data_IF_037744051751
#
_entry.id   IF_037744051751
#
_cell.length_a   1.000
_cell.length_b   1.000
_cell.length_c   1.000
_cell.angle_alpha   90.00
_cell.angle_beta   90.00
_cell.angle_gamma   90.00
#
_symmetry.space_group_name_H-M   'P 1'
#
loop_
_entity.id
_entity.type
_entity.pdbx_description
1 polymer ?
#
# COMPACT_ATOMS: atom_id res chain seq x y z
N UNK A 1 -3.93 -27.86 -38.96
CA UNK A 1 -3.94 -26.69 -39.11
C UNK A 1 -5.22 -26.21 -38.96
N UNK A 2 -5.76 -26.64 -37.70
CA UNK A 2 -6.96 -26.20 -37.14
C UNK A 2 -7.27 -24.80 -36.80
N UNK A 3 -8.17 -23.71 -37.37
CA UNK A 3 -8.94 -22.74 -36.90
C UNK A 3 -9.26 -22.64 -35.25
N UNK A 4 -7.92 -22.11 -34.64
CA UNK A 4 -8.81 -22.08 -33.23
C UNK A 4 -8.97 -20.32 -33.59
N UNK A 5 -10.64 -20.70 -33.38
CA UNK A 5 -11.46 -19.30 -33.16
C UNK A 5 -10.74 -18.18 -32.21
N UNK A 6 -9.98 -17.56 -32.20
CA UNK A 6 -10.04 -16.55 -31.51
C UNK A 6 -11.25 -15.87 -30.90
N UNK A 7 -11.57 -16.55 -29.74
CA UNK A 7 -12.53 -16.37 -28.96
C UNK A 7 -12.31 -14.87 -28.43
N UNK A 8 -12.76 -13.57 -28.94
CA UNK A 8 -12.50 -12.31 -28.39
C UNK A 8 -12.73 -12.39 -27.36
N UNK A 9 -11.75 -12.05 -25.96
CA UNK A 9 -11.42 -12.23 -24.69
C UNK A 9 -12.35 -10.73 -24.79
N UNK A 10 -13.49 -10.07 -24.93
CA UNK A 10 -14.30 -8.45 -24.65
C UNK A 10 -15.64 -9.25 -24.01
N UNK A 11 -15.90 -8.45 -22.92
CA UNK A 11 -16.96 -8.81 -22.19
C UNK A 11 -17.88 -8.21 -23.09
N UNK A 12 -19.14 -8.93 -23.66
CA UNK A 12 -20.24 -8.21 -24.23
C UNK A 12 -21.03 -7.01 -23.71
N UNK A 13 -21.69 -6.52 -24.48
CA UNK A 13 -21.90 -5.09 -24.32
C UNK A 13 -22.98 -5.34 -22.99
N UNK A 14 -23.80 -6.29 -23.40
CA UNK A 14 -24.83 -6.44 -21.90
C UNK A 14 -23.88 -6.75 -20.74
N UNK A 15 -23.17 -7.42 -20.57
CA UNK A 15 -22.23 -8.00 -19.34
C UNK A 15 -21.72 -6.50 -19.10
N UNK A 16 -20.96 -5.58 -20.06
CA UNK A 16 -20.37 -4.63 -19.72
C UNK A 16 -21.10 -3.87 -19.10
N UNK A 17 -22.47 -3.41 -19.47
CA UNK A 17 -24.04 -2.75 -19.14
C UNK A 17 -24.01 -2.93 -18.07
N UNK A 18 -24.49 -4.26 -17.19
CA UNK A 18 -24.99 -4.31 -16.20
C UNK A 18 -23.68 -4.75 -14.91
N UNK A 19 -22.56 -5.05 -15.28
CA UNK A 19 -21.84 -4.89 -14.30
C UNK A 19 -21.02 -3.24 -13.91
N UNK A 20 -21.25 -2.89 -15.20
CA UNK A 20 -21.11 -0.74 -14.64
C UNK A 20 -22.16 -0.56 -13.97
N UNK A 21 -23.11 -1.06 -14.07
CA UNK A 21 -24.56 0.17 -13.59
C UNK A 21 -24.48 -1.20 -12.35
N UNK A 22 -23.93 -2.13 -11.68
CA UNK A 22 -23.87 -2.66 -10.81
C UNK A 22 -22.56 -1.96 -9.97
N UNK A 23 -21.83 -1.61 -10.33
CA UNK A 23 -20.41 -0.36 -9.88
C UNK A 23 -21.11 0.77 -9.50
N UNK A 24 -21.94 1.25 -10.50
CA UNK A 24 -22.32 2.75 -10.04
C UNK A 24 -23.58 2.85 -8.81
N UNK A 25 -24.32 1.87 -8.65
CA UNK A 25 -25.44 1.73 -7.69
C UNK A 25 -24.24 1.25 -6.25
N UNK A 26 -23.81 0.19 -6.11
CA UNK A 26 -22.85 -0.35 -4.61
C UNK A 26 -21.95 1.04 -4.75
N UNK A 27 -21.49 1.84 -5.53
CA UNK A 27 -20.16 2.65 -5.48
C UNK A 27 -20.89 3.63 -4.48
N UNK A 28 -22.50 3.98 -4.86
CA UNK A 28 -23.38 4.87 -4.24
C UNK A 28 -23.36 4.51 -3.09
N UNK A 29 -23.92 3.28 -2.52
CA UNK A 29 -24.19 3.15 -1.23
C UNK A 29 -23.24 2.75 0.04
N UNK A 30 -21.80 2.61 -1.18
CA UNK A 30 -20.58 2.68 -0.50
C UNK A 30 -20.19 4.30 0.62
N UNK A 31 -20.53 4.96 -0.57
CA UNK A 31 -20.37 6.23 0.17
C UNK A 31 -20.74 6.98 0.77
N UNK A 32 -21.88 6.06 1.06
CA UNK A 32 -22.88 6.47 2.59
C UNK A 32 -21.87 6.43 4.10
N UNK A 33 -20.91 5.50 3.92
CA UNK A 33 -19.89 4.41 4.63
C UNK A 33 -18.63 5.92 5.02
N UNK A 34 -19.15 6.92 5.24
CA UNK A 34 -18.06 8.05 5.37
C UNK A 34 -17.47 7.95 6.38
N UNK A 35 -15.97 8.27 6.46
CA UNK A 35 -15.05 8.06 7.80
C UNK A 35 -14.39 6.35 8.28
N UNK A 36 -14.37 5.77 6.67
CA UNK A 36 -14.15 4.12 6.88
C UNK A 36 -12.86 4.14 7.43
N UNK A 37 -12.09 4.87 8.75
CA UNK A 37 -10.89 4.20 9.08
C UNK A 37 -10.54 3.13 10.00
N UNK A 38 -9.86 2.39 9.66
CA UNK A 38 -9.18 1.33 10.25
C UNK A 38 -9.72 1.28 11.91
N UNK A 39 -10.40 0.24 11.95
CA UNK A 39 -11.33 -0.41 13.42
C UNK A 39 -12.34 0.47 13.73
N UNK A 40 -12.97 1.78 13.19
CA UNK A 40 -14.37 2.07 13.10
C UNK A 40 -15.49 1.48 12.56
N UNK A 41 -16.49 2.20 13.15
CA UNK A 41 -17.91 1.04 13.13
C UNK A 41 -18.09 1.45 11.57
N UNK A 42 -17.88 2.76 10.82
CA UNK A 42 -18.05 2.63 9.33
C UNK A 42 -17.04 2.10 8.24
N UNK A 43 -15.88 1.63 9.09
CA UNK A 43 -15.09 0.67 8.38
C UNK A 43 -16.35 -0.82 8.61
N UNK A 44 -16.12 -1.37 9.42
CA UNK A 44 -17.09 -2.99 10.23
C UNK A 44 -18.31 -2.55 9.46
N UNK A 45 -19.09 -1.44 8.95
CA UNK A 45 -20.64 -1.46 8.91
C UNK A 45 -20.09 -1.56 7.01
N UNK A 46 -19.51 -1.21 6.31
CA UNK A 46 -18.94 -0.92 5.30
C UNK A 46 -18.86 -2.51 4.77
N UNK A 47 -17.73 -3.36 5.80
CA UNK A 47 -17.16 -4.61 5.48
C UNK A 47 -19.06 -5.06 5.60
N UNK A 48 -19.38 -5.27 6.02
CA UNK A 48 -20.87 -5.91 6.15
C UNK A 48 -21.45 -5.56 4.83
N UNK A 49 -21.91 -4.74 4.23
CA UNK A 49 -22.31 -4.04 3.22
C UNK A 49 -21.70 -4.95 1.91
N UNK A 50 -20.51 -5.09 1.60
CA UNK A 50 -19.92 -5.70 1.02
C UNK A 50 -20.15 -7.27 1.19
N UNK A 51 -19.97 -7.54 2.12
CA UNK A 51 -20.68 -8.78 2.71
C UNK A 51 -21.56 -9.38 2.16
N UNK A 52 -22.97 -9.02 2.32
CA UNK A 52 -24.48 -8.36 2.21
C UNK A 52 -24.67 -8.90 0.77
N UNK A 53 -23.70 -7.78 0.28
CA UNK A 53 -24.47 -7.18 -0.72
C UNK A 53 -23.68 -8.45 -1.90
N UNK A 54 -22.41 -8.92 -1.74
CA UNK A 54 -21.85 -10.71 -2.56
C UNK A 54 -22.32 -11.56 -2.29
N UNK A 55 -23.20 -11.34 -1.15
CA UNK A 55 -24.21 -12.77 -0.50
C UNK A 55 -25.63 -12.51 -1.28
N UNK A 56 -26.25 -11.65 -1.41
CA UNK A 56 -26.98 -11.40 -2.44
C UNK A 56 -27.12 -11.52 -3.61
N UNK A 57 -25.95 -11.50 -4.06
CA UNK A 57 -25.80 -11.01 -5.68
C UNK A 57 -24.90 -12.47 -6.14
N UNK A 58 -24.57 -13.50 -5.19
CA UNK A 58 -24.04 -14.73 -5.52
C UNK A 58 -23.91 -15.77 -4.75
N UNK A 59 -24.06 -17.06 -4.97
CA UNK A 59 -24.29 -18.23 -4.54
C UNK A 59 -23.27 -18.58 -3.56
N UNK A 60 -21.99 -17.57 -3.54
CA UNK A 60 -20.76 -18.13 -3.27
C UNK A 60 -20.27 -18.09 -1.77
N UNK A 61 -19.46 -18.67 -1.23
CA UNK A 61 -19.22 -18.76 0.58
C UNK A 61 -18.70 -17.57 0.62
N UNK A 62 -19.10 -16.37 1.49
CA UNK A 62 -18.70 -15.12 1.51
C UNK A 62 -18.17 -14.94 2.88
N UNK A 63 -17.74 -14.67 3.75
CA UNK A 63 -17.50 -14.27 5.59
C UNK A 63 -16.62 -13.33 5.79
N UNK A 64 -16.86 -12.72 6.98
CA UNK A 64 -15.83 -12.00 7.37
C UNK A 64 -14.61 -12.09 8.50
N UNK A 65 -13.33 -12.07 8.20
CA UNK A 65 -12.42 -12.39 8.98
C UNK A 65 -11.58 -11.25 9.76
N UNK A 66 -12.09 -11.71 10.88
CA UNK A 66 -11.73 -10.40 12.16
C UNK A 66 -10.10 -10.28 12.15
N UNK A 67 -9.01 -9.56 12.22
CA UNK A 67 -7.95 -9.28 12.42
C UNK A 67 -7.85 -7.98 13.65
N UNK A 68 -6.16 -8.14 13.76
CA UNK A 68 -5.51 -6.96 14.73
C UNK A 68 -5.32 -5.78 13.91
N UNK A 69 -5.76 -4.88 13.92
CA UNK A 69 -5.17 -3.36 13.02
C UNK A 69 -4.97 -2.34 13.94
N UNK A 70 -3.40 -1.30 13.62
CA UNK A 70 -3.04 -0.45 14.46
C UNK A 70 -3.58 0.60 13.85
N UNK A 71 -4.44 1.35 14.15
CA UNK A 71 -4.93 2.45 13.57
C UNK A 71 -3.88 4.03 13.15
N UNK A 72 -3.06 3.76 14.03
CA UNK A 72 -1.69 4.80 14.32
C UNK A 72 -0.58 4.41 13.75
N UNK A 73 -0.84 3.00 12.52
CA UNK A 73 0.69 3.17 11.86
C UNK A 73 -0.16 3.81 10.63
N UNK A 74 1.34 3.58 9.72
CA UNK A 74 0.73 5.05 8.34
C UNK A 74 1.29 5.83 8.94
N UNK A 75 -0.06 6.65 8.63
CA UNK A 75 -0.13 8.19 8.02
C UNK A 75 0.07 8.62 10.09
N UNK A 76 -0.75 7.97 10.66
CA UNK A 76 -0.74 8.02 12.25
C UNK A 76 0.55 8.29 13.21
N UNK A 77 1.04 7.18 12.06
CA UNK A 77 2.72 7.62 12.97
C UNK A 77 3.31 8.96 12.77
N UNK A 78 3.12 10.02 12.00
CA UNK A 78 3.72 11.32 12.44
C UNK A 78 3.23 12.44 13.23
N UNK A 79 1.86 11.54 14.01
CA UNK A 79 1.46 12.44 14.94
C UNK A 79 2.43 11.66 16.17
N UNK A 80 2.03 10.48 16.28
CA UNK A 80 3.23 10.05 16.95
C UNK A 80 4.99 10.49 17.28
N UNK A 81 5.22 10.62 15.88
CA UNK A 81 6.30 11.31 15.80
C UNK A 81 6.34 12.59 16.54
N UNK A 82 5.95 13.21 16.16
CA UNK A 82 5.23 14.50 16.42
C UNK A 82 5.15 14.95 18.11
N UNK A 83 5.11 14.07 18.77
CA UNK A 83 4.64 13.92 20.41
C UNK A 83 6.14 13.36 21.03
N UNK A 84 6.42 12.48 20.27
CA UNK A 84 7.98 11.80 20.68
C UNK A 84 8.71 12.76 20.13
N UNK A 85 8.74 13.91 19.61
CA UNK A 85 9.78 14.90 18.98
C UNK A 85 9.83 15.96 20.27
N UNK A 86 8.39 16.17 20.95
CA UNK A 86 8.25 17.19 21.81
C UNK A 86 8.87 16.47 22.99
N UNK A 87 8.51 15.32 23.27
CA UNK A 87 9.35 14.81 24.70
C UNK A 87 10.80 14.55 24.60
N UNK A 88 11.24 14.75 23.23
CA UNK A 88 12.71 14.66 23.19
C UNK A 88 14.10 16.35 23.23
N UNK A 89 12.22 17.19 22.94
CA UNK A 89 12.61 18.96 23.41
C UNK A 89 12.83 18.78 24.64
N UNK A 90 11.44 18.24 25.65
CA UNK A 90 12.21 18.37 27.53
C UNK A 90 13.02 17.48 27.88
N UNK A 91 13.70 16.38 26.96
CA UNK A 91 14.41 16.18 28.15
C UNK A 91 15.89 16.70 27.24
N UNK A 92 15.92 17.62 26.49
CA UNK A 92 17.17 18.76 25.89
C UNK A 92 16.91 19.86 26.84
N UNK A 93 15.87 20.20 27.28
CA UNK A 93 15.50 21.37 28.05
C UNK A 93 15.89 21.18 29.51
N UNK A 94 15.57 19.75 30.42
CA UNK A 94 15.44 19.30 31.48
C UNK A 94 17.18 19.36 31.56
N UNK A 95 18.42 18.94 31.01
CA UNK A 95 19.60 19.10 30.41
C UNK A 95 20.37 20.44 30.76
N UNK A 96 19.81 21.53 31.04
CA UNK A 96 20.40 22.54 31.54
C UNK A 96 20.13 22.67 32.74
N UNK A 97 19.55 22.13 33.65
CA UNK A 97 19.52 22.40 35.06
C UNK A 97 20.52 21.40 36.05
N UNK A 98 21.42 20.82 35.05
CA UNK A 98 22.62 19.64 35.72
C UNK A 98 23.91 20.58 35.30
N UNK A 99 24.77 19.85 36.42
CA UNK A 99 26.28 20.35 35.97
C UNK A 99 26.80 19.63 34.74
N UNK A 100 27.72 20.16 34.42
CA UNK A 100 28.41 19.90 33.01
C UNK A 100 28.21 18.93 32.52
N UNK A 101 28.72 17.32 33.67
CA UNK A 101 28.44 15.76 32.87
C UNK A 101 27.55 15.41 32.79
N UNK A 102 26.17 15.64 34.16
CA UNK A 102 25.38 15.67 33.87
C UNK A 102 24.09 15.95 32.67
N UNK A 103 24.47 17.19 32.11
CA UNK A 103 23.80 17.77 31.15
C UNK A 103 24.02 17.29 29.93
N UNK A 104 25.68 17.17 29.68
CA UNK A 104 25.94 15.91 28.54
C UNK A 104 25.37 14.65 28.37
N UNK A 105 25.04 14.19 29.13
CA UNK A 105 24.84 12.66 29.50
C UNK A 105 23.19 12.67 29.07
N UNK A 106 22.60 13.60 29.75
CA UNK A 106 20.65 13.50 29.77
C UNK A 106 20.68 14.55 28.12
N UNK A 107 21.62 15.34 26.92
CA UNK A 107 21.37 15.78 26.04
C UNK A 107 22.19 14.57 25.02
N UNK A 108 22.78 13.51 25.53
CA UNK A 108 23.07 12.34 25.17
C UNK A 108 21.87 11.48 24.59
N UNK A 109 21.08 11.00 25.70
CA UNK A 109 19.96 10.74 26.02
C UNK A 109 18.37 11.08 25.10
N UNK A 110 18.79 12.60 24.73
CA UNK A 110 17.90 13.13 24.37
C UNK A 110 18.02 12.78 22.66
N UNK A 111 18.96 12.81 22.76
CA UNK A 111 19.43 12.69 20.79
C UNK A 111 19.62 10.92 20.75
N UNK A 112 19.86 10.20 21.78
CA UNK A 112 19.18 8.50 21.69
C UNK A 112 17.95 8.23 21.54
N UNK A 113 17.31 9.00 22.03
CA UNK A 113 15.73 8.65 21.92
C UNK A 113 15.23 8.99 20.84
N UNK A 114 15.59 10.50 20.83
CA UNK A 114 15.18 10.80 19.37
C UNK A 114 15.51 10.23 18.08
N UNK A 115 16.92 9.48 17.96
CA UNK A 115 17.18 8.59 16.60
C UNK A 115 16.34 7.41 16.77
N UNK A 116 16.37 6.57 17.93
CA UNK A 116 16.14 5.52 18.11
C UNK A 116 14.49 5.74 17.72
N UNK A 117 13.76 6.79 18.30
CA UNK A 117 12.09 6.75 18.30
C UNK A 117 11.66 7.44 17.15
N UNK A 118 12.38 8.17 16.05
CA UNK A 118 12.72 8.66 14.79
C UNK A 118 12.44 7.44 13.63
N UNK A 119 13.58 6.35 14.32
CA UNK A 119 13.65 4.96 13.45
C UNK A 119 12.95 3.79 13.51
N UNK A 120 12.16 3.62 14.57
CA UNK A 120 11.03 2.56 14.73
C UNK A 120 9.92 3.27 14.23
N UNK A 121 9.62 4.66 14.94
CA UNK A 121 8.16 5.04 13.89
C UNK A 121 8.03 5.55 12.08
N UNK A 122 9.86 4.91 11.58
CA UNK A 122 9.88 5.41 10.18
C UNK A 122 9.83 3.87 9.89
N UNK A 123 10.44 2.76 10.46
CA UNK A 123 9.66 1.55 10.14
C UNK A 123 8.17 1.24 10.45
N UNK A 124 7.65 1.39 11.29
CA UNK A 124 6.41 1.59 11.02
C UNK A 124 5.26 2.12 9.79
N UNK A 125 5.92 3.50 9.79
CA UNK A 125 5.54 3.96 8.81
C UNK A 125 6.18 2.99 7.06
N UNK A 126 6.52 2.65 7.13
CA UNK A 126 6.92 1.35 6.31
C UNK A 126 6.61 0.40 5.88
N UNK A 127 5.61 -0.51 7.13
CA UNK A 127 5.21 -1.31 7.16
C UNK A 127 5.46 -2.33 7.96
N UNK A 128 6.49 -2.29 8.60
CA UNK A 128 6.60 -3.39 9.83
C UNK A 128 5.76 -3.07 10.83
N UNK A 129 4.88 -4.12 10.54
CA UNK A 129 3.73 -4.56 11.68
C UNK A 129 4.19 -4.63 13.21
N UNK A 130 5.41 -5.66 13.30
CA UNK A 130 6.25 -5.75 14.22
C UNK A 130 6.84 -5.15 15.19
N UNK A 131 7.15 -3.66 14.65
CA UNK A 131 7.16 -2.52 15.55
C UNK A 131 5.66 -1.71 15.31
N UNK A 132 4.63 -2.21 15.13
CA UNK A 132 3.39 -1.23 14.70
C UNK A 132 2.75 -1.81 16.18
N UNK A 133 2.73 -3.09 16.81
CA UNK A 133 2.39 -4.01 18.06
C UNK A 133 2.55 -2.93 19.21
N UNK A 134 3.40 -2.27 19.56
CA UNK A 134 3.24 -1.10 20.49
C UNK A 134 2.31 0.24 20.19
N UNK A 135 1.59 0.18 18.96
CA UNK A 135 0.31 1.13 19.07
C UNK A 135 -0.87 0.87 19.75
N UNK A 136 -2.02 1.47 19.86
CA UNK A 136 -3.04 1.09 20.01
C UNK A 136 -3.78 0.37 18.82
N UNK A 137 -3.82 -0.71 19.49
CA UNK A 137 -4.79 -1.81 18.86
C UNK A 137 -6.49 -1.53 18.63
N UNK A 138 -6.68 -2.11 17.33
CA UNK A 138 -8.01 -2.29 17.60
C UNK A 138 -8.51 -3.61 16.47
N UNK A 139 -10.10 -3.88 16.56
CA UNK A 139 -10.46 -4.86 15.29
C UNK A 139 -11.12 -4.21 14.06
N UNK A 140 -10.35 -4.45 13.52
CA UNK A 140 -10.77 -4.42 11.44
C UNK A 140 -11.35 -5.92 11.20
N UNK A 141 -11.61 -5.80 9.81
CA UNK A 141 -12.52 -7.11 8.95
C UNK A 141 -11.45 -7.33 7.51
N UNK A 142 -11.21 -8.33 7.16
CA UNK A 142 -11.42 -8.77 5.82
C UNK A 142 -12.53 -8.89 5.16
N UNK A 143 -13.45 -8.96 4.49
CA UNK A 143 -14.37 -9.58 3.43
C UNK A 143 -13.58 -10.70 2.27
N UNK A 144 -14.11 -11.92 2.54
CA UNK A 144 -13.68 -12.92 1.85
C UNK A 144 -14.83 -13.85 1.40
N UNK A 145 -14.73 -13.73 -0.39
CA UNK A 145 -15.74 -14.49 -0.72
C UNK A 145 -15.25 -15.44 -1.95
N UNK A 146 -15.29 -16.63 -1.63
CA UNK A 146 -14.61 -18.19 -2.56
C UNK A 146 -15.56 -19.02 -3.06
N UNK A 147 -15.45 -18.70 -4.40
CA UNK A 147 -16.33 -19.60 -5.82
C UNK A 147 -15.41 -21.11 -5.81
N UNK A 148 -15.25 -21.94 -6.02
CA UNK A 148 -15.17 -23.47 -7.06
C UNK A 148 -15.96 -23.92 -7.83
N UNK A 149 -15.39 -24.39 -9.07
CA UNK A 149 -15.54 -25.32 -9.37
C UNK A 149 -15.72 -26.08 -9.21
N UNK A 150 -14.57 -26.64 -8.64
CA UNK A 150 -14.78 -28.67 -8.00
C UNK A 150 -13.75 -28.20 -6.62
N UNK A 151 -14.28 -29.10 -6.14
CA UNK A 151 -13.00 -29.50 -4.51
C UNK A 151 -11.99 -29.96 -4.92
N UNK A 152 -11.49 -30.06 -5.99
CA UNK A 152 -10.04 -30.28 -6.30
C UNK A 152 -9.59 -28.93 -6.88
N UNK A 153 -8.70 -28.30 -5.82
CA UNK A 153 -8.32 -26.57 -6.71
C UNK A 153 -6.36 -26.69 -7.19
N UNK A 154 -6.30 -26.75 -8.65
CA UNK A 154 -5.12 -26.49 -8.71
C UNK A 154 -4.72 -25.28 -9.20
N UNK A 155 -5.62 -23.99 -9.26
CA UNK A 155 -5.15 -22.96 -10.11
C UNK A 155 -6.26 -21.73 -8.61
N UNK A 156 -5.25 -20.66 -8.61
CA UNK A 156 -6.47 -19.94 -7.84
C UNK A 156 -6.17 -18.38 -8.00
N UNK A 157 -7.09 -17.70 -8.13
CA UNK A 157 -7.45 -15.92 -9.08
C UNK A 157 -7.56 -15.71 -7.87
N UNK A 158 -7.12 -14.56 -7.52
CA UNK A 158 -7.51 -13.43 -6.44
C UNK A 158 -7.77 -12.09 -7.00
N UNK A 159 -9.03 -11.43 -6.79
CA UNK A 159 -9.39 -10.32 -6.67
C UNK A 159 -8.84 -9.36 -5.61
N UNK A 160 -8.44 -8.90 -5.54
CA UNK A 160 -8.03 -7.76 -4.01
C UNK A 160 -8.21 -6.39 -3.84
N UNK A 161 -8.93 -5.97 -3.35
CA UNK A 161 -9.16 -4.51 -3.34
C UNK A 161 -8.69 -4.07 -1.71
N UNK A 162 -8.95 -2.87 -1.59
CA UNK A 162 -9.28 -2.24 -0.05
C UNK A 162 -10.36 -1.42 0.31
N UNK A 163 -11.29 -1.64 1.54
CA UNK A 163 -12.25 -1.04 1.95
C UNK A 163 -12.14 0.27 2.79
N UNK A 164 -11.46 0.27 3.25
CA UNK A 164 -10.98 1.08 4.26
C UNK A 164 -10.35 2.71 3.93
N UNK A 165 -10.46 3.86 4.55
CA UNK A 165 -10.45 4.93 4.08
C UNK A 165 -9.16 5.68 4.49
N UNK A 166 -8.04 6.31 3.74
CA UNK A 166 -7.10 6.94 4.03
C UNK A 166 -7.14 8.12 5.14
N UNK A 167 -6.51 8.23 6.49
CA UNK A 167 -6.25 9.09 7.00
C UNK A 167 -5.93 10.47 6.30
N UNK A 168 -6.71 11.90 6.78
CA UNK A 168 -6.46 12.67 5.76
C UNK A 168 -5.33 13.62 6.67
N UNK A 169 -5.26 14.80 5.90
CA UNK A 169 -4.08 15.38 6.15
C UNK A 169 -4.73 16.91 6.58
N UNK A 170 -4.59 17.55 7.47
CA UNK A 170 -4.75 19.08 7.60
C UNK A 170 -4.48 20.17 6.42
N UNK A 171 -3.48 19.65 6.11
CA UNK A 171 -3.02 20.78 4.98
C UNK A 171 -3.38 20.15 3.66
N UNK A 172 -4.18 19.36 3.41
CA UNK A 172 -4.71 18.86 2.12
C UNK A 172 -4.76 19.59 0.99
N UNK A 173 -5.36 21.17 1.69
CA UNK A 173 -5.79 22.29 0.55
C UNK A 173 -5.30 23.43 0.06
N UNK A 174 -3.97 22.96 1.19
CA UNK A 174 -3.10 24.28 0.91
C UNK A 174 -1.54 23.81 -0.09
N UNK A 175 -1.59 24.16 -1.08
CA UNK A 175 0.00 23.76 -1.73
C UNK A 175 1.10 24.42 -0.87
N UNK A 176 1.08 25.67 -0.90
CA UNK A 176 2.12 26.06 -0.16
C UNK A 176 2.53 25.33 1.44
N UNK A 177 1.61 25.70 2.10
CA UNK A 177 1.31 24.54 3.23
C UNK A 177 2.03 23.16 3.16
N UNK A 178 1.81 22.19 2.47
CA UNK A 178 2.14 21.26 1.97
C UNK A 178 3.73 21.53 1.73
N UNK A 179 3.88 21.85 0.86
CA UNK A 179 5.58 22.10 0.71
C UNK A 179 6.40 22.27 1.97
N UNK A 180 6.10 23.37 3.21
CA UNK A 180 6.64 24.12 3.92
C UNK A 180 6.52 22.51 4.83
N UNK A 181 4.93 21.89 5.01
CA UNK A 181 5.38 20.65 6.05
C UNK A 181 6.05 18.99 5.32
N UNK A 182 6.23 19.63 4.20
CA UNK A 182 7.17 18.14 3.93
C UNK A 182 8.92 18.68 4.44
N UNK A 183 9.50 20.05 4.13
CA UNK A 183 10.63 20.49 4.22
C UNK A 183 10.94 20.66 5.75
N UNK A 184 9.81 21.20 6.60
CA UNK A 184 10.26 21.86 8.30
C UNK A 184 10.52 20.65 8.77
N UNK A 185 9.89 19.38 9.11
CA UNK A 185 10.05 18.68 9.41
C UNK A 185 11.73 17.70 9.73
N UNK A 186 12.29 17.39 8.56
CA UNK A 186 13.41 17.13 8.26
C UNK A 186 14.55 18.23 8.48
N UNK A 187 14.45 19.63 8.05
CA UNK A 187 15.48 20.59 8.82
C UNK A 187 15.04 20.73 10.41
N UNK A 188 13.68 20.88 11.09
CA UNK A 188 13.79 20.59 12.50
C UNK A 188 14.24 19.29 12.99
N UNK A 189 14.40 17.87 12.38
CA UNK A 189 14.90 17.39 12.76
C UNK A 189 16.77 17.03 13.20
N UNK A 190 17.06 17.91 11.84
CA UNK A 190 18.58 18.60 11.76
C UNK A 190 18.95 19.42 12.66
N UNK A 191 18.61 20.60 12.46
CA UNK A 191 18.59 21.45 13.81
C UNK A 191 18.68 20.65 15.21
N UNK A 192 17.96 19.81 15.10
CA UNK A 192 17.91 19.44 17.29
C UNK A 192 19.11 18.41 17.03
N UNK A 193 19.28 17.75 16.37
CA UNK A 193 20.87 16.85 16.42
C UNK A 193 21.80 17.73 16.58
N UNK A 194 22.19 18.42 15.37
CA UNK A 194 23.16 20.01 15.88
C UNK A 194 23.28 20.21 16.54
N UNK A 195 22.41 21.13 17.22
CA UNK A 195 21.89 21.36 18.75
C UNK A 195 22.49 20.14 19.74
N UNK A 196 22.06 19.24 19.84
CA UNK A 196 22.74 18.30 21.11
C UNK A 196 24.16 18.26 20.75
N UNK A 197 24.79 18.01 19.87
CA UNK A 197 26.41 18.04 19.61
C UNK A 197 26.77 19.43 20.12
N UNK A 198 26.31 20.56 19.43
CA UNK A 198 26.39 21.47 20.02
C UNK A 198 26.84 21.99 21.30
N UNK A 199 25.33 21.39 22.05
CA UNK A 199 25.34 21.61 23.67
C UNK A 199 26.72 20.56 24.33
N UNK A 200 26.47 19.59 23.89
CA UNK A 200 27.79 18.33 24.64
C UNK A 200 29.21 18.97 24.29
N UNK A 201 29.72 19.72 22.90
CA UNK A 201 30.80 19.86 22.83
C UNK A 201 31.04 21.49 23.54
N UNK A 202 30.32 22.21 23.73
CA UNK A 202 30.47 23.57 24.12
C UNK A 202 30.28 23.61 25.64
N UNK A 203 29.14 22.68 26.04
CA UNK A 203 28.93 22.78 27.92
C UNK A 203 28.12 23.83 27.83
N UNK A 204 27.28 23.87 29.33
CA UNK A 204 27.29 24.90 29.51
C UNK A 204 27.53 25.99 30.60
N UNK A 205 28.56 25.77 30.43
CA UNK A 205 29.27 26.03 32.06
C UNK A 205 31.16 26.79 32.18
N UNK A 206 31.09 27.47 31.28
CA UNK A 206 32.42 28.76 30.71
C UNK A 206 31.69 29.63 29.92
N UNK A 207 32.70 30.62 30.40
CA UNK A 207 31.99 32.07 29.09
C UNK A 207 31.04 32.36 29.46
N UNK A 208 30.38 33.33 28.30
CA UNK A 208 29.62 34.29 28.03
C UNK A 208 28.04 33.54 28.16
N UNK A 209 27.73 32.16 29.53
CA UNK A 209 26.69 31.93 29.86
C UNK A 209 25.43 32.21 28.99
N UNK A 210 25.45 33.91 29.25
CA UNK A 210 23.75 34.19 29.23
C UNK A 210 23.53 34.00 26.94
N UNK A 211 24.48 34.38 26.18
CA UNK A 211 24.82 34.13 25.02
C UNK A 211 24.68 32.82 24.52
N UNK A 212 25.56 32.05 24.91
CA UNK A 212 24.94 30.43 25.00
C UNK A 212 24.10 29.77 24.96
N UNK A 213 23.09 30.50 26.30
CA UNK A 213 22.15 29.59 26.58
C UNK A 213 21.06 30.68 25.71
N UNK A 214 21.10 31.46 25.77
CA UNK A 214 20.08 32.11 24.36
C UNK A 214 20.41 31.55 23.21
N UNK A 215 21.19 31.10 22.41
CA UNK A 215 21.60 30.89 21.12
C UNK A 215 21.42 29.22 21.68
N UNK A 216 21.12 28.01 22.38
CA UNK A 216 21.13 26.66 22.20
C UNK A 216 19.89 27.05 23.10
N UNK A 217 19.00 28.00 23.18
CA UNK A 217 17.63 27.65 23.93
C UNK A 217 16.30 28.11 22.62
N UNK A 218 17.08 29.54 22.20
CA UNK A 218 15.80 30.21 21.44
C UNK A 218 15.68 29.32 20.00
N UNK A 219 16.70 29.34 19.16
CA UNK A 219 16.80 28.90 17.92
C UNK A 219 16.22 27.01 18.05
N UNK A 220 16.46 26.33 19.08
CA UNK A 220 16.09 24.80 19.30
C UNK A 220 14.16 25.02 19.44
N UNK A 221 13.89 26.18 20.12
CA UNK A 221 12.58 26.34 20.32
C UNK A 221 11.62 26.70 19.20
N UNK A 222 12.28 27.17 18.78
CA UNK A 222 11.39 28.21 17.56
C UNK A 222 11.33 27.01 16.55
N UNK A 223 12.63 26.36 16.29
CA UNK A 223 12.72 24.97 15.07
C UNK A 223 11.77 23.94 15.46
N UNK A 224 12.36 23.67 17.51
CA UNK A 224 11.01 22.42 17.55
C UNK A 224 9.58 22.30 17.26
N UNK A 225 9.34 23.74 17.95
CA UNK A 225 7.57 24.19 17.42
C UNK A 225 6.77 23.96 16.36
N UNK A 226 8.11 24.47 15.40
CA UNK A 226 7.63 24.09 13.64
C UNK A 226 8.26 23.08 13.22
N UNK A 227 8.64 22.07 13.76
CA UNK A 227 8.93 20.90 13.56
C UNK A 227 7.86 19.98 13.79
N UNK A 228 7.65 20.20 15.17
CA UNK A 228 6.29 19.43 15.85
C UNK A 228 4.91 19.77 15.31
N UNK A 229 4.65 20.79 14.61
CA UNK A 229 3.30 21.76 14.38
C UNK A 229 3.69 20.80 13.13
N UNK A 230 4.37 20.72 12.07
CA UNK A 230 4.26 20.49 11.00
C UNK A 230 4.30 18.51 10.85
N UNK A 231 4.83 17.71 11.82
CA UNK A 231 4.35 16.26 12.04
C UNK A 231 3.04 16.20 12.26
N UNK A 232 2.25 17.36 12.62
CA UNK A 232 0.87 17.27 13.52
C UNK A 232 -0.37 17.31 12.38
N UNK A 233 0.72 18.25 11.57
CA UNK A 233 -0.48 18.97 10.37
C UNK A 233 -0.83 17.87 9.59
N UNK A 234 0.66 16.56 9.29
CA UNK A 234 0.44 15.69 8.70
C UNK A 234 -0.35 14.74 8.97
N UNK A 235 -0.79 14.70 9.98
CA UNK A 235 -2.31 13.74 10.43
C UNK A 235 -3.43 14.74 10.78
N UNK A 236 -5.09 13.90 10.38
CA UNK A 236 -5.80 14.31 10.77
C UNK A 236 -6.95 13.22 11.06
N UNK A 237 -7.58 13.14 11.54
CA UNK A 237 -8.06 11.84 12.28
C UNK A 237 -9.24 11.78 11.96
N UNK A 238 -9.86 12.75 10.47
CA UNK A 238 -10.97 12.75 9.61
C UNK A 238 -10.42 11.77 8.85
N UNK A 239 -11.26 10.85 7.85
CA UNK A 239 -10.90 10.57 6.73
C UNK A 239 -11.27 11.19 5.37
N UNK A 240 -9.98 10.92 4.65
CA UNK A 240 -10.28 11.51 3.26
C UNK A 240 -11.86 11.04 2.70
N UNK A 241 -12.60 12.09 2.02
CA UNK A 241 -13.96 11.77 1.76
C UNK A 241 -13.78 10.26 1.00
N UNK A 242 -14.59 9.50 1.46
CA UNK A 242 -15.32 8.13 1.00
C UNK A 242 -14.96 8.42 -0.59
N UNK A 243 -15.89 9.59 -1.28
CA UNK A 243 -15.64 9.60 -2.34
C UNK A 243 -14.55 9.46 -3.50
N UNK A 244 -13.68 9.61 -3.20
CA UNK A 244 -12.15 10.38 -3.44
C UNK A 244 -11.06 8.96 -3.26
N UNK A 245 -12.16 7.41 -2.17
CA UNK A 245 -11.16 6.64 -1.78
C UNK A 245 -11.93 5.29 -2.19
N UNK A 246 -11.33 4.02 -2.18
CA UNK A 246 -10.97 2.91 -2.52
C UNK A 246 -12.74 2.46 -2.84
N UNK A 247 -13.61 3.49 -3.31
CA UNK A 247 -15.13 2.47 -2.98
C UNK A 247 -15.21 1.92 -4.34
N UNK A 248 -14.98 2.91 -5.23
CA UNK A 248 -14.70 2.46 -6.84
C UNK A 248 -14.37 1.46 -7.09
N UNK A 249 -13.15 1.14 -6.85
CA UNK A 249 -12.55 0.04 -6.36
C UNK A 249 -12.71 -0.86 -5.68
N UNK A 250 -13.59 -1.48 -4.94
CA UNK A 250 -14.10 -2.03 -4.40
C UNK A 250 -15.38 -2.89 -5.72
N UNK A 251 -16.05 -1.56 -6.05
CA UNK A 251 -17.21 -2.42 -7.14
C UNK A 251 -16.67 -3.01 -7.99
N UNK A 252 -15.44 -2.11 -8.59
CA UNK A 252 -14.66 -3.11 -9.68
C UNK A 252 -14.17 -4.27 -9.26
N UNK A 253 -13.75 -4.98 -8.34
CA UNK A 253 -13.45 -5.89 -7.91
C UNK A 253 -14.49 -6.71 -7.77
N UNK A 254 -15.52 -6.39 -7.33
CA UNK A 254 -16.70 -6.96 -6.69
C UNK A 254 -17.10 -7.47 -7.49
N UNK A 255 -17.25 -6.69 -9.09
CA UNK A 255 -17.94 -7.26 -10.54
C UNK A 255 -17.03 -7.61 -10.93
N UNK A 256 -15.85 -7.68 -10.62
CA UNK A 256 -15.03 -8.90 -11.64
C UNK A 256 -14.65 -10.37 -11.25
N UNK A 257 -15.25 -10.27 -9.78
CA UNK A 257 -15.32 -11.43 -9.35
C UNK A 257 -16.78 -11.82 -9.67
N UNK A 258 -18.13 -11.34 -9.27
CA UNK A 258 -19.51 -11.61 -9.74
C UNK A 258 -19.34 -12.03 -11.06
N UNK A 259 -18.86 -11.75 -12.18
CA UNK A 259 -18.92 -11.85 -13.50
C UNK A 259 -18.21 -13.52 -13.43
N UNK A 260 -17.51 -13.84 -12.82
CA UNK A 260 -16.73 -15.21 -13.34
C UNK A 260 -17.54 -16.27 -11.95
N UNK A 261 -18.22 -15.70 -11.10
CA UNK A 261 -19.14 -16.87 -10.25
C UNK A 261 -20.70 -16.89 -11.28
N UNK A 262 -20.78 -16.18 -11.79
CA UNK A 262 -22.25 -16.05 -12.74
C UNK A 262 -21.45 -16.94 -13.66
N UNK A 263 -20.62 -16.96 -14.45
CA UNK A 263 -20.01 -17.63 -15.85
C UNK A 263 -19.30 -18.53 -15.49
N UNK A 264 -19.47 -19.69 -14.85
CA UNK A 264 -18.80 -20.57 -14.65
C UNK A 264 -17.61 -21.52 -15.65
N UNK A 265 -18.95 -21.28 -16.45
CA UNK A 265 -17.93 -22.25 -17.77
C UNK A 265 -16.62 -20.97 -18.47
N UNK A 266 -16.34 -19.80 -17.52
CA UNK A 266 -15.11 -19.65 -18.43
C UNK A 266 -14.26 -19.80 -17.05
N UNK A 267 -13.76 -20.35 -16.09
CA UNK A 267 -12.95 -20.90 -15.44
C UNK A 267 -12.94 -22.33 -15.70
N UNK A 268 -11.43 -22.53 -16.07
CA UNK A 268 -11.32 -23.79 -15.55
C UNK A 268 -11.40 -24.46 -14.55
N UNK A 269 -11.42 -26.02 -14.99
CA UNK A 269 -11.85 -26.91 -14.22
C UNK A 269 -11.61 -27.16 -13.09
N UNK A 270 -10.25 -26.51 -12.28
CA UNK A 270 -9.95 -26.96 -11.14
C UNK A 270 -9.21 -25.54 -10.72
N UNK A 271 -10.12 -24.47 -11.28
CA UNK A 271 -9.88 -23.56 -10.74
C UNK A 271 -10.92 -23.03 -9.49
N UNK A 272 -10.31 -22.12 -8.61
CA UNK A 272 -10.98 -21.05 -7.06
C UNK A 272 -10.61 -19.96 -7.84
N UNK A 273 -11.91 -18.97 -7.84
CA UNK A 273 -11.72 -17.44 -8.17
C UNK A 273 -12.19 -17.23 -6.39
N UNK A 274 -11.51 -16.18 -6.39
CA UNK A 274 -11.45 -15.55 -4.58
C UNK A 274 -11.53 -13.80 -5.06
N UNK A 275 -12.25 -13.34 -3.93
CA UNK A 275 -12.45 -12.40 -3.96
C UNK A 275 -12.03 -11.33 -2.07
N UNK A 276 -11.16 -10.87 -2.25
CA UNK A 276 -10.36 -10.16 -1.16
C UNK A 276 -10.67 -8.72 -0.99
N UNK A 277 -11.60 -8.31 0.32
CA UNK A 277 -11.93 -6.74 0.26
C UNK A 277 -10.86 -6.66 1.82
N UNK A 278 -9.59 -5.86 1.44
CA UNK A 278 -8.82 -5.55 2.51
C UNK A 278 -9.19 -4.37 3.09
N UNK A 279 -9.68 -4.56 4.88
CA UNK A 279 -9.60 -4.10 5.71
C UNK A 279 -8.57 -3.18 6.53
N UNK A 280 -8.33 -1.74 6.99
CA UNK A 280 -7.17 -1.15 7.54
C UNK A 280 -5.87 -1.52 6.61
N UNK A 281 -5.96 -1.80 5.40
CA UNK A 281 -4.50 -1.74 4.05
C UNK A 281 -3.93 -0.12 4.80
N UNK A 282 -4.61 1.03 4.77
CA UNK A 282 -4.00 2.04 4.66
C UNK A 282 -3.03 2.39 6.08
N UNK A 283 -3.45 1.65 6.86
CA UNK A 283 -2.26 1.15 8.42
C UNK A 283 -1.19 0.36 8.14
N UNK A 284 -0.56 0.85 6.98
CA UNK A 284 0.75 -0.04 7.40
C UNK A 284 0.45 -2.02 6.60
N UNK A 285 -0.55 -1.57 5.99
CA UNK A 285 -1.26 -2.94 5.50
C UNK A 285 -1.00 -4.02 6.49
N UNK A 286 -1.64 -3.82 6.85
CA UNK A 286 -2.22 -4.82 8.77
C UNK A 286 -3.72 -5.80 7.90
N UNK A 287 -4.42 -5.44 6.71
CA UNK A 287 -5.17 -6.38 5.98
C UNK A 287 -4.71 -7.62 5.54
N UNK A 288 -3.61 -7.02 4.08
CA UNK A 288 -3.14 -8.20 3.51
C UNK A 288 -2.42 -9.29 4.10
N UNK A 289 -1.65 -8.45 4.99
CA UNK A 289 -0.47 -9.05 6.27
C UNK A 289 -1.11 -10.20 7.34
N UNK A 290 -2.35 -9.70 7.34
CA UNK A 290 -3.57 -10.79 8.49
C UNK A 290 -3.88 -11.67 7.34
N UNK A 291 -4.27 -11.24 6.27
CA UNK A 291 -4.99 -12.48 4.82
C UNK A 291 -4.02 -13.55 4.60
N UNK A 292 -3.00 -13.11 4.43
CA UNK A 292 -1.69 -14.16 3.60
C UNK A 292 -1.09 -14.63 4.87
N UNK A 293 -0.78 -14.17 6.32
CA UNK A 293 -0.58 -15.23 7.04
C UNK A 293 -2.15 -16.25 7.75
N UNK A 294 -3.02 -15.87 6.97
CA UNK A 294 -4.32 -16.77 7.71
C UNK A 294 -4.36 -17.44 6.74
N UNK A 295 -4.04 -17.56 5.08
CA UNK A 295 -4.12 -18.41 4.47
C UNK A 295 -2.98 -18.44 3.44
N UNK A 296 -1.92 -19.49 3.73
CA UNK A 296 -0.73 -19.79 3.75
C UNK A 296 -1.11 -20.81 2.01
N UNK A 297 -2.38 -21.16 1.89
CA UNK A 297 -2.71 -22.06 0.89
C UNK A 297 -2.80 -21.28 -0.13
N UNK A 298 -2.91 -20.32 -0.68
CA UNK A 298 -2.86 -19.35 -1.47
C UNK A 298 -1.62 -18.35 -2.31
N UNK A 299 -0.80 -19.36 -1.18
CA UNK A 299 1.22 -19.26 -2.27
C UNK A 299 1.14 -19.72 -3.33
N UNK A 300 1.70 -18.97 -4.30
CA UNK A 300 1.37 -19.04 -5.81
C UNK A 300 -0.04 -19.26 -6.79
N UNK A 301 -1.30 -18.36 -5.56
CA UNK A 301 -1.94 -17.79 -6.46
C UNK A 301 -1.76 -16.45 -7.38
N UNK A 302 -2.47 -16.54 -8.25
CA UNK A 302 -2.11 -15.61 -9.49
C UNK A 302 -3.67 -13.86 -8.49
N UNK A 303 -2.80 -12.72 -8.60
CA UNK A 303 -3.87 -12.05 -7.82
C UNK A 303 -3.24 -10.55 -8.38
N UNK A 304 -4.78 -10.15 -8.60
CA UNK A 304 -4.91 -8.82 -8.89
C UNK A 304 -4.82 -7.79 -7.68
N UNK A 305 -4.51 -6.74 -7.56
CA UNK A 305 -4.34 -5.85 -6.74
C UNK A 305 -5.38 -4.60 -7.48
N UNK A 306 -6.38 -3.98 -7.44
CA UNK A 306 -7.06 -2.79 -7.67
C UNK A 306 -7.23 -1.78 -6.42
N UNK A 307 -6.35 -0.89 -6.29
CA UNK A 307 -6.18 0.09 -5.51
C UNK A 307 -6.21 1.55 -5.93
N UNK A 308 -6.47 2.35 -5.26
CA UNK A 308 -6.52 4.07 -5.58
C UNK A 308 -6.64 4.14 -7.34
N UNK A 309 -8.08 3.88 -7.82
CA UNK A 309 -8.30 4.07 -8.92
C UNK A 309 -9.30 5.63 -8.83
N UNK A 310 -8.97 6.33 -10.11
CA UNK A 310 -9.67 7.65 -10.16
C UNK A 310 -9.29 8.15 -11.51
N UNK A 311 -10.35 8.73 -12.17
CA UNK A 311 -10.31 9.76 -12.98
C UNK A 311 -8.63 9.93 -13.60
N UNK A 312 -7.98 9.32 -14.63
CA UNK A 312 -6.92 9.87 -15.33
C UNK A 312 -6.33 8.59 -15.83
N UNK A 313 -4.44 8.39 -15.76
CA UNK A 313 -4.32 7.29 -16.74
C UNK A 313 -4.37 5.82 -15.69
N UNK A 314 -4.60 4.96 -16.62
CA UNK A 314 -4.86 4.11 -15.80
C UNK A 314 -2.80 2.69 -15.48
N UNK A 315 -2.75 2.96 -14.60
CA UNK A 315 -1.43 2.78 -14.11
C UNK A 315 -1.43 1.13 -14.23
N UNK A 316 0.30 0.10 -14.42
CA UNK A 316 0.04 -1.36 -13.99
C UNK A 316 1.37 -1.17 -12.94
N UNK A 317 1.53 -1.72 -11.75
CA UNK A 317 2.19 -1.38 -10.83
C UNK A 317 3.23 -3.16 -11.07
N UNK A 318 4.39 -2.99 -11.63
CA UNK A 318 4.78 -4.23 -11.99
C UNK A 318 6.37 -4.45 -10.81
N UNK A 319 6.70 -2.99 -9.42
CA UNK A 319 7.73 -2.88 -8.76
C UNK A 319 7.48 -2.82 -7.40
N UNK A 320 7.51 -2.65 -6.64
CA UNK A 320 7.83 -2.08 -5.22
C UNK A 320 9.66 -1.78 -5.46
N UNK A 321 9.77 -0.43 -5.81
CA UNK A 321 10.96 0.04 -5.45
C UNK A 321 11.88 0.01 -3.61
N UNK A 322 10.77 0.99 -3.51
CA UNK A 322 11.22 0.64 -1.45
C UNK A 322 11.73 -0.61 -0.62
N UNK A 323 10.82 -1.48 -0.97
CA UNK A 323 10.67 -3.07 -0.33
C UNK A 323 12.09 -3.74 -1.45
N UNK A 324 12.17 -3.63 -2.25
CA UNK A 324 12.48 -4.03 -3.47
C UNK A 324 12.06 -5.47 -3.61
N UNK A 325 10.71 -5.21 -4.15
CA UNK A 325 9.88 -6.55 -4.46
C UNK A 325 9.28 -6.18 -6.02
N UNK A 326 9.46 -7.59 -6.86
CA UNK A 326 9.41 -7.61 -7.90
C UNK A 326 7.89 -8.07 -8.02
N UNK A 327 7.07 -7.48 -8.93
CA UNK A 327 5.59 -8.45 -9.04
C UNK A 327 5.68 -9.43 -10.46
N UNK A 328 5.01 -9.72 -10.48
CA UNK A 328 4.95 -11.17 -11.31
C UNK A 328 4.82 -10.90 -12.58
N UNK A 329 5.72 -10.91 -13.84
CA UNK A 329 5.73 -10.47 -14.97
C UNK A 329 4.37 -11.59 -15.97
N UNK A 330 3.90 -12.05 -15.32
CA UNK A 330 2.60 -13.02 -15.92
C UNK A 330 1.21 -12.00 -15.74
N UNK A 331 1.15 -12.04 -14.58
CA UNK A 331 0.45 -11.31 -14.23
C UNK A 331 0.47 -9.33 -15.07
N UNK A 332 1.61 -8.92 -15.30
CA UNK A 332 1.37 -8.00 -15.81
C UNK A 332 1.46 -7.58 -16.91
N UNK A 333 1.46 -9.06 -17.57
CA UNK A 333 2.01 -9.48 -18.94
C UNK A 333 0.18 -9.76 -19.52
N UNK A 334 -0.54 -9.63 -18.91
CA UNK A 334 -2.16 -10.60 -18.92
C UNK A 334 -2.88 -9.07 -18.50
N UNK A 335 -2.58 -8.37 -17.99
CA UNK A 335 -2.71 -6.50 -18.14
C UNK A 335 -2.43 -5.73 -19.23
N UNK A 336 -1.59 -6.22 -19.38
CA UNK A 336 -1.01 -4.92 -21.21
C UNK A 336 -1.82 -6.13 -22.07
N UNK A 337 -1.48 -7.39 -22.21
CA UNK A 337 -2.50 -8.34 -23.06
C UNK A 337 -4.10 -7.59 -23.61
N UNK A 338 -4.43 -7.60 -22.38
CA UNK A 338 -6.50 -7.35 -22.27
C UNK A 338 -6.41 -5.73 -22.78
N UNK A 339 -5.55 -4.67 -21.78
CA UNK A 339 -5.28 -3.18 -22.13
C UNK A 339 -5.22 -3.54 -24.11
N UNK A 340 -4.22 -4.16 -24.74
CA UNK A 340 -3.95 -4.01 -25.98
C UNK A 340 -5.08 -4.40 -26.68
N UNK A 341 -5.46 -5.22 -26.79
CA UNK A 341 -6.91 -6.37 -27.59
C UNK A 341 -7.83 -5.05 -27.57
N UNK A 342 -8.44 -4.25 -26.26
CA UNK A 342 -9.27 -3.71 -26.48
C UNK A 342 -9.06 -2.33 -26.33
N UNK A 343 -7.83 -1.62 -26.79
CA UNK A 343 -7.31 -0.60 -26.85
C UNK A 343 -7.36 0.78 -25.92
N UNK A 344 -7.50 -0.37 -24.49
CA UNK A 344 -7.31 0.69 -23.88
C UNK A 344 -5.73 1.27 -23.21
N UNK A 345 -5.55 2.55 -23.17
CA UNK A 345 -4.26 2.69 -22.70
C UNK A 345 -3.88 2.64 -21.47
N UNK A 346 -2.52 1.81 -21.17
CA UNK A 346 -2.09 1.51 -19.91
C UNK A 346 -0.65 1.87 -19.54
N UNK A 347 0.12 2.49 -19.06
CA UNK A 347 1.24 2.57 -18.45
C UNK A 347 1.49 1.60 -17.42
N UNK A 348 3.28 1.24 -17.98
CA UNK A 348 3.78 0.45 -16.28
C UNK A 348 4.30 1.38 -15.61
N UNK A 349 4.44 1.60 -14.53
CA UNK A 349 5.02 2.24 -13.64
C UNK A 349 6.15 1.55 -13.38
N UNK A 350 7.33 2.06 -13.62
CA UNK A 350 8.47 2.18 -13.59
C UNK A 350 9.00 3.04 -12.36
N UNK A 351 9.43 2.80 -11.00
CA UNK A 351 9.18 3.21 -10.42
C UNK A 351 10.85 4.18 -10.22
N UNK A 352 11.32 4.34 -11.63
CA UNK A 352 12.94 4.82 -11.27
C UNK A 352 13.27 6.43 -10.92
N UNK A 353 12.08 7.11 -11.09
CA UNK A 353 12.07 8.58 -10.33
C UNK A 353 12.03 8.89 -9.11
N UNK A 354 13.02 9.71 -8.83
CA UNK A 354 13.08 10.18 -7.01
C UNK A 354 11.52 10.25 -6.39
N UNK A 355 10.75 10.84 -7.35
CA UNK A 355 9.88 11.62 -6.73
C UNK A 355 8.54 10.15 -6.74
N UNK A 356 8.37 9.24 -7.92
CA UNK A 356 7.43 8.19 -7.31
C UNK A 356 8.34 7.14 -6.21
N UNK A 357 9.58 7.05 -6.19
CA UNK A 357 9.78 6.62 -4.88
C UNK A 357 9.40 7.06 -3.95
N UNK A 358 9.56 8.52 -3.68
CA UNK A 358 8.54 9.24 -2.38
C UNK A 358 7.32 9.05 -1.98
N UNK A 359 6.55 8.97 -3.75
CA UNK A 359 5.35 8.59 -3.17
C UNK A 359 4.86 6.95 -2.96
N UNK A 360 5.81 6.49 -3.48
CA UNK A 360 5.60 5.13 -3.00
C UNK A 360 6.02 4.40 -2.08
N UNK A 361 6.12 5.19 -0.84
CA UNK A 361 6.38 4.91 0.29
C UNK A 361 5.50 3.99 1.32
N UNK A 362 4.09 4.47 1.10
CA UNK A 362 3.11 3.32 1.50
C UNK A 362 3.19 1.68 1.44
N UNK A 363 3.60 1.80 -0.04
CA UNK A 363 3.42 0.59 -1.23
C UNK A 363 1.87 0.16 -1.12
N UNK A 364 1.46 -1.04 -1.69
CA UNK A 364 0.08 -1.12 -2.09
C UNK A 364 0.27 -3.16 -1.55
N UNK A 365 -1.44 -3.55 -1.40
CA UNK A 365 -1.54 -4.77 -0.62
C UNK A 365 -0.57 -5.58 -1.59
N UNK A 366 -0.43 -5.63 -2.74
CA UNK A 366 0.09 -6.89 -3.81
C UNK A 366 1.57 -7.13 -3.25
N UNK A 367 2.40 -6.12 -1.85
CA UNK A 367 3.57 -6.41 -1.60
C UNK A 367 3.66 -7.69 -0.35
N UNK A 368 2.11 -7.73 0.33
CA UNK A 368 1.35 -9.12 0.98
C UNK A 368 2.05 -10.33 0.74
N UNK A 369 0.89 -10.30 -0.65
CA UNK A 369 0.86 -10.98 -1.98
C UNK A 369 2.40 -11.56 -2.29
N UNK A 370 2.96 -10.88 -3.16
CA UNK A 370 4.58 -11.06 -3.55
C UNK A 370 5.06 -11.86 -2.58
N UNK A 371 5.34 -11.36 -1.07
CA UNK A 371 5.93 -12.09 -0.12
C UNK A 371 5.43 -13.03 0.47
N UNK A 372 4.31 -13.39 0.08
CA UNK A 372 3.86 -15.01 0.80
C UNK A 372 3.86 -15.69 -0.61
N UNK A 373 4.46 -15.60 -1.96
CA UNK A 373 4.85 -16.12 -3.03
C UNK A 373 3.65 -16.29 -3.97
N UNK A 374 3.00 -15.63 -3.91
CA UNK A 374 1.65 -14.93 -4.96
C UNK A 374 2.26 -14.53 -6.19
N UNK A 375 1.93 -14.83 -7.43
CA UNK A 375 1.89 -14.39 -8.48
C UNK A 375 1.27 -12.76 -8.71
N UNK A 376 1.58 -11.57 -8.26
CA UNK A 376 1.20 -10.56 -8.61
C UNK A 376 1.25 -9.25 -9.17
N UNK A 377 0.05 -8.17 -9.34
CA UNK A 377 0.18 -7.06 -9.98
C UNK A 377 -0.47 -5.70 -9.15
N UNK A 378 -0.46 -4.72 -9.53
CA UNK A 378 -1.38 -3.71 -8.72
C UNK A 378 -1.87 -2.94 -10.08
N UNK A 379 -2.65 -2.91 -10.61
CA UNK A 379 -3.88 -2.08 -10.82
C UNK A 379 -4.05 -0.77 -10.10
N UNK A 380 -3.67 0.70 -10.85
CA UNK A 380 -4.09 1.91 -9.68
C UNK A 380 -4.22 3.37 -11.53
N UNK A 381 -5.04 4.25 -10.75
CA UNK A 381 -4.76 5.12 -11.53
C UNK A 381 -4.12 6.27 -10.61
N UNK A 382 -3.65 5.94 -9.30
CA UNK A 382 -3.01 6.74 -8.91
C UNK A 382 -2.18 8.22 -9.25
N UNK A 383 -2.57 9.10 -9.52
CA UNK A 383 -1.30 10.67 -9.65
C UNK A 383 -1.35 11.38 -8.89
N UNK A 384 -0.23 11.31 -8.45
CA UNK A 384 0.43 12.66 -6.80
C UNK A 384 0.30 13.68 -6.91
N UNK A 385 -0.11 14.17 -8.60
CA UNK A 385 0.29 15.36 -9.16
C UNK A 385 -0.76 16.33 -8.89
N UNK A 386 -2.15 15.27 -9.74
CA UNK A 386 -3.55 16.12 -10.14
C UNK A 386 -4.27 15.78 -8.62
N UNK A 387 -5.36 16.70 -8.53
CA UNK A 387 -6.63 16.46 -8.06
C UNK A 387 -7.40 15.06 -8.22
N UNK A 388 -7.40 14.37 -7.42
CA UNK A 388 -7.94 13.24 -7.40
C UNK A 388 -9.80 13.21 -8.11
N UNK A 389 -10.36 13.01 -9.10
CA UNK A 389 -11.30 12.74 -9.58
C UNK A 389 -12.16 11.98 -9.94
N UNK A 390 -13.23 11.06 -9.36
CA UNK A 390 -14.19 9.89 -9.24
C UNK A 390 -14.03 9.76 -11.14
N UNK A 391 -14.05 8.45 -11.42
CA UNK A 391 -14.37 7.96 -12.44
C UNK A 391 -15.18 8.38 -13.53
N UNK A 392 -15.06 8.52 -14.75
CA UNK A 392 -16.04 8.49 -15.72
C UNK A 392 -16.94 7.46 -15.74
N UNK A 393 -17.84 7.25 -16.16
CA UNK A 393 -18.89 5.76 -16.79
C UNK A 393 -17.59 4.80 -17.83
N UNK A 394 -16.90 5.99 -18.60
CA UNK A 394 -16.65 5.33 -19.77
C UNK A 394 -15.07 4.52 -18.71
N UNK A 395 -14.97 5.08 -18.16
CA UNK A 395 -13.31 4.87 -17.23
C UNK A 395 -13.41 3.53 -16.79
N UNK A 396 -14.78 3.48 -15.64
CA UNK A 396 -15.42 2.38 -15.36
C UNK A 396 -15.51 1.39 -16.08
N UNK A 397 -16.54 1.34 -17.36
CA UNK A 397 -16.73 0.31 -17.96
C UNK A 397 -14.58 -0.65 -18.73
N UNK A 398 -14.19 0.63 -19.02
CA UNK A 398 -12.85 0.15 -19.14
C UNK A 398 -11.91 -0.67 -18.11
N UNK A 399 -12.18 -0.33 -16.64
CA UNK A 399 -11.36 -0.58 -15.65
C UNK A 399 -11.62 -2.37 -15.73
N UNK A 400 -13.32 -2.31 -15.30
CA UNK A 400 -14.07 -3.42 -15.67
C UNK A 400 -13.65 -4.55 -16.31
N UNK A 401 -13.54 -4.09 -17.55
CA UNK A 401 -13.18 -4.49 -19.01
C UNK A 401 -11.75 -5.23 -19.15
N UNK A 402 -10.84 -4.29 -18.54
CA UNK A 402 -10.04 -4.59 -18.14
C UNK A 402 -9.15 -5.81 -17.40
N UNK A 403 -9.76 -5.72 -16.31
CA UNK A 403 -9.77 -6.65 -15.24
C UNK A 403 -10.59 -8.01 -15.33
N UNK A 404 -11.35 -8.11 -16.24
CA UNK A 404 -12.14 -9.90 -16.62
C UNK A 404 -10.83 -10.53 -17.68
N UNK A 405 -10.75 -9.34 -18.74
CA UNK A 405 -9.74 -9.59 -19.90
C UNK A 405 -8.59 -10.19 -19.38
N UNK A 406 -7.94 -9.23 -18.27
CA UNK A 406 -6.91 -9.90 -17.77
C UNK A 406 -6.56 -11.31 -16.50
N UNK A 407 -8.24 -11.35 -15.98
CA UNK A 407 -8.12 -13.13 -15.53
C UNK A 407 -8.29 -13.76 -16.42
N UNK A 408 -8.50 -13.71 -17.80
CA UNK A 408 -9.17 -14.82 -19.01
C UNK A 408 -7.67 -15.25 -19.48
N UNK A 409 -6.99 -14.27 -19.67
CA UNK A 409 -5.59 -14.63 -19.93
C UNK A 409 -4.99 -15.41 -19.49
N UNK A 410 -4.80 -15.52 -18.11
CA UNK A 410 -4.40 -15.86 -17.03
C UNK A 410 -4.78 -17.26 -17.09
N UNK A 411 -6.20 -17.38 -17.27
CA UNK A 411 -6.99 -18.57 -17.06
C UNK A 411 -6.70 -19.26 -18.10
N UNK A 412 -6.59 -18.89 -19.50
CA UNK A 412 -6.04 -19.72 -21.12
C UNK A 412 -4.54 -19.75 -20.96
N UNK A 413 -3.54 -19.51 -20.04
CA UNK A 413 -2.34 -19.90 -20.04
C UNK A 413 -2.25 -21.25 -19.62
N UNK A 414 -3.17 -21.01 -18.45
CA UNK A 414 -3.00 -21.93 -17.44
C UNK A 414 -3.61 -23.54 -17.75
N UNK A 415 -4.72 -23.53 -18.82
CA UNK A 415 -5.25 -24.65 -19.54
C UNK A 415 -4.43 -24.84 -20.77
N UNK A 416 -3.90 -23.83 -21.47
CA UNK A 416 -2.47 -24.33 -22.52
C UNK A 416 -1.57 -25.11 -21.72
N UNK A 417 -1.07 -24.44 -20.54
CA UNK A 417 0.00 -25.06 -19.60
C UNK A 417 -0.60 -26.68 -18.92
N UNK A 418 -1.88 -27.22 -19.17
CA UNK A 418 -2.50 -28.49 -19.05
C UNK A 418 -2.25 -29.27 -20.22
N UNK A 419 -2.57 -29.03 -21.31
CA UNK A 419 -2.64 -29.69 -22.51
C UNK A 419 -1.37 -30.05 -23.28
N UNK A 420 -0.30 -29.30 -22.86
CA UNK A 420 1.26 -29.56 -23.59
C UNK A 420 1.79 -30.86 -22.56
N UNK A 421 1.94 -32.19 -22.93
CA UNK A 421 2.75 -33.23 -22.06
C UNK A 421 3.62 -32.56 -21.49
N UNK A 422 4.27 -32.77 -20.61
CA UNK A 422 5.83 -32.85 -20.36
C UNK A 422 6.59 -33.78 -20.92
N UNK A 423 7.05 -33.02 -22.09
CA UNK A 423 8.39 -33.66 -22.87
C UNK A 423 9.13 -33.34 -21.53
N UNK A 424 10.04 -34.61 -21.60
CA UNK A 424 10.84 -34.54 -20.17
C UNK A 424 12.00 -33.46 -20.93
N UNK A 425 12.20 -32.04 -20.24
CA UNK A 425 13.32 -31.75 -20.06
C UNK A 425 14.55 -32.24 -20.36
N UNK A 426 15.35 -32.50 -21.13
CA UNK A 426 16.80 -33.35 -21.39
C UNK A 426 17.31 -32.53 -20.07
N UNK A 427 18.14 -32.69 -18.94
CA UNK A 427 18.75 -31.59 -18.20
C UNK A 427 20.11 -31.78 -18.92
N UNK A 428 20.26 -31.02 -20.06
CA UNK A 428 21.66 -30.27 -19.88
C UNK A 428 22.55 -29.68 -18.95
N UNK A 429 22.84 -30.43 -18.20
CA UNK A 429 23.67 -29.88 -17.05
C UNK A 429 24.87 -28.99 -17.61
N UNK A 430 24.78 -27.80 -17.67
CA UNK A 430 25.51 -26.66 -18.51
C UNK A 430 26.15 -26.71 -16.98
N UNK A 431 27.18 -27.11 -16.61
CA UNK A 431 28.25 -26.66 -15.88
C UNK A 431 28.58 -24.91 -16.55
N UNK A 432 28.30 -24.07 -15.95
CA UNK A 432 28.69 -22.81 -16.25
C UNK A 432 30.69 -22.56 -15.62
N UNK A 433 31.88 -22.18 -16.34
CA UNK A 433 32.67 -21.92 -15.79
C UNK A 433 32.75 -20.86 -15.18
N UNK A 434 33.32 -21.08 -13.19
CA UNK A 434 33.59 -20.07 -12.67
C UNK A 434 34.86 -18.90 -13.32
N UNK A 435 34.02 -17.67 -13.46
CA UNK A 435 34.46 -16.64 -13.59
C UNK A 435 35.59 -16.40 -12.48
N UNK A 436 36.71 -16.67 -12.40
CA UNK A 436 37.69 -16.01 -11.16
C UNK A 436 37.85 -14.58 -11.79
N UNK A 437 37.62 -13.40 -10.62
CA UNK A 437 37.87 -12.26 -10.90
C UNK A 437 39.37 -11.78 -10.16
N UNK A 438 39.97 -11.50 -11.19
CA UNK A 438 41.78 -10.76 -10.87
C UNK A 438 41.29 -9.60 -9.98
N UNK A 439 41.73 -9.85 -8.87
CA UNK A 439 42.03 -8.44 -8.37
C UNK A 439 43.30 -7.52 -8.76
N UNK A 440 42.96 -6.76 -9.22
CA UNK A 440 43.99 -5.58 -10.09
C UNK A 440 44.13 -4.62 -8.66
N UNK A 441 45.16 -4.82 -8.30
CA UNK A 441 46.38 -3.53 -7.21
C UNK A 441 46.32 -2.84 -7.74
N UNK A 442 46.02 -1.65 -7.36
CA UNK A 442 46.58 -0.18 -8.25
C UNK A 442 47.15 0.30 -7.19
N UNK A 443 48.65 0.09 -6.94
CA UNK A 443 49.45 0.65 -5.83
C UNK A 443 48.99 2.13 -6.42
N UNK A 444 49.84 3.34 -5.78
CA UNK A 444 50.42 4.68 -5.98
C UNK A 444 51.20 5.06 -6.97
N UNK A 445 50.75 5.88 -7.47
CA UNK A 445 51.61 7.24 -8.00
C UNK A 445 50.92 8.53 -7.95
#
# INVERSE_FOLDING_TARGET
MDNFDEKRCVVNAEDLTDGTDFIGEFSDELNKYQGRIAGSEQETACARAIRNRLHDETDAKTRLEAFRAYPLAGRGSFLCLGIWFALCYVVYFISFAGNRLAGALVTALALAMFVAGATVLMLIYLGDLRLAKILPRKVSYNVVSEFSKSEEVKHIYVVADNHDAKLGSLIKDFNVMRKVAVIVPPISAFVFVLFCILKMALGTSTGNVAAKISVLTIFPVVTGIFGIVAFVLHYSPRAKDARQTSGTATCIAMATYAYFVEKPELLPDKAKVVYVSLGAENCAHCGSEAFVKAHPEYAGAKVLCIDDVYSGEIKIVDTDVVRKLQYSPEVVSALQASAAEQGIGVSVLLHDTLKHKFNSLHGFASNAFAKNGSATATLTSRDYSTKEKPLTKEQTEQLFSLCVGAFEKLMQRDEQSQTTPDTPEEVVDKVAPSAEMEIVDVESK
#
